data_IF_569273721584
#
_entry.id   IF_569273721584
#
_cell.length_a   1.000
_cell.length_b   1.000
_cell.length_c   1.000
_cell.angle_alpha   90.00
_cell.angle_beta   90.00
_cell.angle_gamma   90.00
#
_symmetry.space_group_name_H-M   'P 1'
#
loop_
_entity.id
_entity.type
_entity.pdbx_description
1 polymer ?
#
# COMPACT_ATOMS: atom_id res chain seq x y z
N UNK A 1 -12.92 23.66 -2.49
CA UNK A 1 -12.00 23.86 -3.24
C UNK A 1 -10.83 22.51 -3.40
N UNK A 2 -10.94 21.52 -3.03
CA UNK A 2 -10.73 20.19 -3.44
C UNK A 2 -12.00 19.38 -4.11
N UNK A 3 -13.33 19.02 -4.02
CA UNK A 3 -14.12 18.81 -3.91
C UNK A 3 -14.65 20.01 -5.59
N UNK A 4 -14.07 20.98 -5.81
CA UNK A 4 -14.75 21.73 -7.54
C UNK A 4 -13.34 21.47 -8.26
N UNK A 5 -12.27 20.87 -7.84
CA UNK A 5 -11.21 20.72 -8.86
C UNK A 5 -11.33 19.38 -9.07
N UNK A 6 -11.90 18.56 -8.21
CA UNK A 6 -12.12 16.72 -8.24
C UNK A 6 -10.89 16.40 -8.07
N UNK A 7 -10.21 17.05 -7.02
CA UNK A 7 -8.65 16.41 -6.64
C UNK A 7 -8.80 15.56 -5.44
N UNK A 8 -7.79 14.12 -5.54
CA UNK A 8 -7.73 13.31 -4.10
C UNK A 8 -7.35 14.32 -2.98
N UNK A 9 -7.93 13.81 -2.12
CA UNK A 9 -7.60 14.22 -0.79
C UNK A 9 -5.91 13.97 -0.28
N UNK A 10 -5.74 14.92 0.12
CA UNK A 10 -4.17 14.35 0.77
C UNK A 10 -3.77 13.59 1.73
N UNK A 11 -5.05 12.97 2.49
CA UNK A 11 -5.13 11.44 2.68
C UNK A 11 -5.16 10.75 1.79
N UNK A 12 -5.92 10.25 1.03
CA UNK A 12 -5.70 9.31 -0.45
C UNK A 12 -4.55 9.41 -1.12
N UNK A 13 -3.76 10.73 -1.41
CA UNK A 13 -2.06 10.87 -2.30
C UNK A 13 -1.06 10.47 -0.94
N UNK A 14 -1.34 9.94 -0.22
CA UNK A 14 -0.58 10.17 1.47
C UNK A 14 -0.56 8.22 1.07
N UNK A 15 -2.00 7.64 1.22
CA UNK A 15 -2.31 6.28 1.01
C UNK A 15 -1.56 6.04 0.01
N UNK A 16 -2.17 6.11 -1.40
CA UNK A 16 -1.41 5.71 -2.53
C UNK A 16 0.11 5.89 -2.48
N UNK A 17 0.98 6.73 -2.14
CA UNK A 17 2.30 6.36 -2.08
C UNK A 17 2.72 5.64 -1.45
N UNK A 18 1.88 5.44 -0.16
CA UNK A 18 2.42 4.00 0.32
C UNK A 18 2.39 2.77 -0.04
N UNK A 19 1.55 2.42 -0.85
CA UNK A 19 1.19 1.40 -1.78
C UNK A 19 2.16 1.60 -2.21
N UNK A 20 2.52 2.36 -2.94
CA UNK A 20 3.64 2.53 -4.13
C UNK A 20 5.14 2.32 -3.66
N UNK A 21 5.40 2.89 -2.36
CA UNK A 21 6.76 2.37 -1.92
C UNK A 21 6.64 0.82 -1.39
N UNK A 22 5.69 0.72 -0.79
CA UNK A 22 5.31 -0.76 -0.31
C UNK A 22 5.58 -2.05 -1.59
N UNK A 23 4.89 -1.60 -2.98
CA UNK A 23 5.24 -2.28 -3.88
C UNK A 23 6.58 -2.41 -4.05
N UNK A 24 7.29 -1.62 -4.14
CA UNK A 24 8.74 -1.25 -4.65
C UNK A 24 9.53 -1.82 -3.44
N UNK A 25 9.16 -1.69 -2.44
CA UNK A 25 10.25 -2.54 -0.98
C UNK A 25 9.57 -4.17 -1.72
N UNK A 26 8.95 -4.96 -1.78
CA UNK A 26 8.34 -5.68 -1.95
C UNK A 26 9.02 -6.79 -3.38
N UNK A 27 8.88 -5.92 -4.50
CA UNK A 27 9.73 -6.14 -5.56
C UNK A 27 11.32 -5.95 -5.52
N UNK A 28 11.70 -5.32 -4.61
CA UNK A 28 13.47 -4.97 -4.54
C UNK A 28 13.35 -3.74 -5.34
N UNK A 29 12.83 -2.91 -5.67
CA UNK A 29 13.29 -2.08 -6.53
C UNK A 29 13.99 -0.35 -5.67
N UNK A 30 13.75 -0.83 -4.50
CA UNK A 30 14.63 0.12 -3.18
C UNK A 30 15.57 -0.78 -2.27
N UNK A 31 16.32 -0.12 -1.99
CA UNK A 31 17.24 -0.81 -1.00
C UNK A 31 16.61 -0.29 0.24
N UNK A 32 15.51 -1.30 0.52
CA UNK A 32 14.89 -1.00 2.26
C UNK A 32 14.47 -2.59 2.49
N UNK A 33 15.03 -2.94 3.65
CA UNK A 33 14.83 -4.61 4.43
C UNK A 33 13.54 -4.70 4.22
N UNK A 34 13.09 -6.10 3.81
CA UNK A 34 11.72 -6.27 4.18
C UNK A 34 11.28 -7.14 4.85
N UNK A 35 12.20 -7.16 5.84
CA UNK A 35 12.31 -8.65 6.70
C UNK A 35 11.03 -8.13 7.55
N UNK A 36 10.24 -7.57 7.82
CA UNK A 36 8.73 -7.06 7.88
C UNK A 36 7.53 -7.92 7.25
N UNK A 37 8.08 -8.27 6.27
CA UNK A 37 6.99 -8.57 5.26
C UNK A 37 6.83 -10.14 5.06
N UNK A 38 6.16 -10.43 5.74
CA UNK A 38 5.72 -12.10 5.81
C UNK A 38 4.33 -12.58 5.09
N UNK A 39 4.48 -13.18 3.75
CA UNK A 39 3.83 -13.32 3.01
C UNK A 39 2.51 -14.31 3.18
N UNK A 40 1.53 -14.21 3.15
CA UNK A 40 0.63 -15.19 3.16
C UNK A 40 -0.35 -15.64 1.95
N UNK A 41 -1.22 -16.13 2.06
CA UNK A 41 -2.19 -16.76 0.69
C UNK A 41 -3.05 -15.16 -0.09
N UNK A 42 -2.90 -15.04 -1.56
CA UNK A 42 -3.36 -14.24 -2.42
C UNK A 42 -2.70 -12.86 -2.19
N UNK A 43 -0.98 -12.94 -2.07
CA UNK A 43 -0.24 -11.87 -2.17
C UNK A 43 -0.56 -10.99 -1.08
N UNK A 44 -1.26 -11.24 0.33
CA UNK A 44 -1.06 -10.68 1.24
C UNK A 44 -0.36 -10.61 2.02
N UNK A 45 0.53 -9.82 3.14
CA UNK A 45 0.98 -9.55 4.10
C UNK A 45 0.62 -9.87 5.54
N UNK A 46 1.13 -10.66 6.50
CA UNK A 46 0.83 -10.92 7.77
C UNK A 46 0.66 -9.56 8.48
N UNK A 47 -0.25 -9.09 9.19
CA UNK A 47 -0.59 -7.56 9.69
C UNK A 47 0.51 -7.92 11.22
N UNK A 48 1.42 -7.05 11.50
CA UNK A 48 2.02 -7.27 12.77
C UNK A 48 0.95 -6.79 13.73
N UNK A 49 0.82 -7.31 14.64
CA UNK A 49 -0.15 -6.75 16.24
C UNK A 49 1.25 -6.28 16.99
N UNK A 50 0.38 -5.02 17.99
CA UNK A 50 1.00 -4.36 19.14
C UNK A 50 -0.41 -3.80 19.26
N UNK A 51 0.58 -3.56 21.02
CA UNK A 51 -0.58 -2.84 21.82
C UNK A 51 -0.78 -1.39 21.75
N UNK A 52 0.48 -1.06 21.31
CA UNK A 52 0.24 0.65 21.00
C UNK A 52 -0.84 1.18 19.33
N UNK A 53 -1.43 2.20 19.58
CA UNK A 53 -2.04 2.83 18.23
C UNK A 53 -0.65 3.66 17.40
N UNK A 54 0.35 4.23 18.57
CA UNK A 54 1.82 4.56 17.50
C UNK A 54 2.05 3.35 16.64
N UNK A 55 2.76 2.38 17.11
CA UNK A 55 3.35 0.93 16.75
C UNK A 55 2.07 0.74 15.24
N UNK A 56 0.84 0.52 15.84
CA UNK A 56 -0.56 0.54 14.62
C UNK A 56 -0.26 1.25 13.47
N UNK A 57 0.03 2.26 13.87
CA UNK A 57 -0.13 3.76 12.75
C UNK A 57 0.88 3.96 12.14
N UNK A 58 2.22 3.14 12.54
CA UNK A 58 3.99 3.22 11.53
C UNK A 58 3.13 2.57 10.42
N UNK A 59 4.79 2.95 9.59
CA UNK A 59 4.36 2.81 8.13
C UNK A 59 4.30 1.28 7.77
N UNK A 60 4.67 0.53 8.62
CA UNK A 60 4.33 -1.45 7.82
C UNK A 60 3.05 -1.62 8.32
N UNK A 61 2.57 -1.40 9.80
CA UNK A 61 1.31 -2.45 10.25
C UNK A 61 0.22 -1.69 9.18
N UNK A 62 0.29 -0.24 9.25
CA UNK A 62 -0.57 0.86 8.70
C UNK A 62 -1.08 0.50 6.87
N UNK A 63 0.49 0.07 6.34
CA UNK A 63 0.42 0.26 4.48
C UNK A 63 0.10 -1.44 4.43
N UNK A 64 0.47 -1.89 5.09
CA UNK A 64 -0.10 -3.75 4.77
C UNK A 64 -1.23 -3.78 5.20
N UNK A 65 -2.18 -3.27 6.11
CA UNK A 65 -3.62 -2.71 6.14
C UNK A 65 -4.14 -2.84 4.43
N UNK A 66 -3.83 -1.51 4.00
CA UNK A 66 -4.26 -1.03 2.76
C UNK A 66 -3.53 -1.97 1.98
N UNK A 67 -2.84 -2.50 1.81
CA UNK A 67 -2.05 -3.86 0.90
C UNK A 67 -3.05 -4.65 0.77
N UNK A 68 -4.08 -5.27 1.80
CA UNK A 68 -4.68 -6.08 1.98
C UNK A 68 -5.77 -6.18 2.11
N UNK A 69 -6.01 -5.28 1.52
CA UNK A 69 -7.97 -4.77 1.46
C UNK A 69 -7.52 -4.25 -0.23
N UNK A 70 -6.50 -4.63 -1.20
CA UNK A 70 -6.43 -4.45 -2.59
C UNK A 70 -7.01 -5.73 -3.31
N UNK A 71 -7.85 -5.20 -4.39
CA UNK A 71 -7.95 -6.64 -4.96
C UNK A 71 -6.53 -7.18 -5.95
N UNK A 72 -7.32 -8.88 -5.69
CA UNK A 72 -6.15 -9.32 -6.48
C UNK A 72 -5.30 -9.04 -7.89
N UNK A 73 -6.12 -8.54 -8.42
CA UNK A 73 -5.54 -7.72 -9.72
C UNK A 73 -4.67 -6.77 -9.44
N UNK A 74 -5.35 -6.08 -9.02
CA UNK A 74 -4.13 -5.19 -8.33
C UNK A 74 -2.68 -5.00 -7.49
N UNK A 75 -2.59 -6.29 -6.65
CA UNK A 75 -1.31 -6.55 -6.00
C UNK A 75 -0.87 -7.36 -6.88
N UNK A 76 -1.38 -8.31 -8.21
CA UNK A 76 -0.31 -8.91 -9.04
C UNK A 76 -0.10 -8.11 -10.38
N UNK A 77 0.03 -7.46 -10.49
CA UNK A 77 0.73 -6.57 -11.48
C UNK A 77 1.90 -6.70 -11.76
N UNK A 78 2.31 -6.60 -12.63
CA UNK A 78 3.76 -7.19 -13.37
C UNK A 78 4.95 -6.39 -13.00
N UNK A 79 4.66 -4.71 -12.87
CA UNK A 79 5.40 -3.72 -13.35
C UNK A 79 4.82 -2.58 -12.52
N UNK A 80 5.76 -1.61 -12.16
CA UNK A 80 5.29 -0.48 -11.40
C UNK A 80 4.53 0.35 -11.94
N UNK A 81 4.43 0.34 -13.08
CA UNK A 81 3.73 1.50 -13.94
C UNK A 81 2.23 0.82 -14.36
N UNK A 82 1.57 -0.30 -14.57
CA UNK A 82 0.62 -1.28 -14.26
C UNK A 82 0.17 -1.00 -12.75
N UNK A 83 0.85 -1.31 -11.76
CA UNK A 83 0.19 -0.89 -10.45
C UNK A 83 -0.17 0.16 -9.95
N UNK A 84 0.69 1.26 -10.53
CA UNK A 84 -0.18 2.56 -10.62
C UNK A 84 -0.89 3.14 -11.10
N UNK A 85 -1.36 2.47 -12.69
CA UNK A 85 -2.26 2.76 -13.09
C UNK A 85 -3.57 2.11 -12.98
N UNK A 86 -3.58 0.99 -12.49
CA UNK A 86 -4.65 0.12 -11.70
C UNK A 86 -4.99 0.47 -9.89
N UNK A 87 -4.07 1.06 -9.55
CA UNK A 87 -4.31 1.98 -8.03
C UNK A 87 -4.93 3.31 -8.54
N UNK A 88 -4.87 3.76 -9.21
CA UNK A 88 -5.72 5.29 -9.67
C UNK A 88 -7.02 4.92 -10.18
N UNK A 89 -7.46 3.95 -10.64
CA UNK A 89 -8.97 3.42 -10.72
C UNK A 89 -9.65 2.90 -9.48
N UNK A 90 -9.45 2.72 -8.30
CA UNK A 90 -9.39 2.28 -7.02
C UNK A 90 -9.92 3.59 -6.50
N UNK A 91 -11.37 3.57 -6.13
CA UNK A 91 -11.86 4.31 -5.72
C UNK A 91 -11.99 3.97 -3.78
N UNK A 92 -11.69 4.36 -3.09
CA UNK A 92 -11.53 4.41 -1.94
C UNK A 92 -12.46 4.92 -0.46
#
# INVERSE_FOLDING_TARGET
MLHTLQWNTLAHRRMTNSLIMLYKTHHQLVNVDHCHLTPTRNLNFLIPQSRTQYHMNSYFTRTIRYWNGLPYLVKSSPDLDSFKARLGEIKF
#
